data_IF_054313892263
#
_entry.id   IF_054313892263
#
_cell.length_a   1.000
_cell.length_b   1.000
_cell.length_c   1.000
_cell.angle_alpha   90.00
_cell.angle_beta   90.00
_cell.angle_gamma   90.00
#
_symmetry.space_group_name_H-M   'P 1'
#
loop_
_entity.id
_entity.type
_entity.pdbx_description
1 polymer ?
#
# COMPACT_ATOMS: atom_id res chain seq x y z
N UNK A 1 -16.40 9.29 -3.97
CA UNK A 1 -17.01 10.75 -2.83
C UNK A 1 -17.14 11.79 -3.26
N UNK A 2 -16.52 12.60 -3.31
CA UNK A 2 -16.86 14.24 -3.59
C UNK A 2 -18.10 14.01 -4.32
N UNK A 3 -18.16 13.46 -5.38
CA UNK A 3 -19.55 13.38 -6.41
C UNK A 3 -20.90 12.99 -5.90
N UNK A 4 -20.39 11.79 -4.81
CA UNK A 4 -21.74 11.08 -4.24
C UNK A 4 -22.13 12.21 -2.88
N UNK A 5 -21.06 12.79 -1.97
CA UNK A 5 -21.48 14.06 -1.45
C UNK A 5 -22.16 14.98 -1.45
N UNK A 6 -22.09 14.85 -2.72
CA UNK A 6 -22.94 16.54 -3.28
C UNK A 6 -24.20 15.80 -3.95
N UNK A 7 -24.40 14.45 -4.25
CA UNK A 7 -25.70 14.34 -4.69
C UNK A 7 -26.55 13.48 -3.44
N UNK A 8 -25.99 13.35 -2.40
CA UNK A 8 -26.10 13.48 -0.55
C UNK A 8 -26.81 11.90 -0.51
N UNK A 9 -25.52 11.16 -1.10
CA UNK A 9 -25.36 9.25 -0.74
C UNK A 9 -24.67 9.39 0.03
N UNK A 10 -25.06 8.35 1.02
CA UNK A 10 -24.19 7.59 2.37
C UNK A 10 -22.61 7.40 1.78
N UNK A 11 -21.80 7.72 2.04
CA UNK A 11 -20.77 7.54 1.84
C UNK A 11 -20.11 6.98 3.23
N UNK A 12 -19.41 5.62 3.33
CA UNK A 12 -18.75 4.95 3.99
C UNK A 12 -17.12 4.87 3.58
N UNK A 13 -16.60 5.34 4.38
CA UNK A 13 -14.66 5.18 4.27
C UNK A 13 -14.25 4.10 5.25
N UNK A 14 -13.85 3.30 5.22
CA UNK A 14 -13.16 2.31 5.85
C UNK A 14 -11.44 3.01 5.48
N UNK A 15 -10.99 3.12 6.71
CA UNK A 15 -9.51 2.91 6.74
C UNK A 15 -8.82 2.07 7.62
N UNK A 16 -7.82 1.35 7.09
CA UNK A 16 -7.45 0.50 8.08
C UNK A 16 -5.86 0.60 8.13
N UNK A 17 -5.44 0.41 9.33
CA UNK A 17 -4.32 0.32 9.91
C UNK A 17 -3.70 -0.74 9.82
N UNK A 18 -2.82 -0.84 8.37
CA UNK A 18 -1.81 -1.95 8.15
C UNK A 18 -0.66 -1.66 8.41
N UNK A 19 0.04 -0.61 9.42
CA UNK A 19 1.11 -0.55 9.36
C UNK A 19 1.77 -1.98 10.30
N UNK A 20 1.09 -2.49 10.97
CA UNK A 20 1.80 -3.49 11.75
C UNK A 20 2.36 -5.03 10.67
N UNK A 21 1.23 -5.06 9.74
CA UNK A 21 1.07 -5.91 8.66
C UNK A 21 2.40 -5.94 7.49
N UNK A 22 2.63 -4.42 7.54
CA UNK A 22 3.84 -4.23 6.64
C UNK A 22 5.45 -4.80 7.65
N UNK A 23 4.99 -4.44 8.85
CA UNK A 23 6.51 -5.31 9.62
C UNK A 23 6.58 -6.44 9.63
N UNK A 24 5.71 -7.42 9.93
CA UNK A 24 5.25 -8.79 9.55
C UNK A 24 6.28 -9.45 8.46
N UNK A 25 5.71 -8.84 7.54
CA UNK A 25 6.11 -9.62 5.83
C UNK A 25 7.30 -9.57 5.41
N UNK A 26 7.80 -10.80 4.96
CA UNK A 26 8.69 -10.41 4.49
C UNK A 26 9.02 -9.71 3.50
N UNK A 27 10.16 -8.29 3.34
CA UNK A 27 9.91 -7.83 2.34
C UNK A 27 10.40 -7.92 1.01
N UNK A 28 11.39 -8.85 0.89
CA UNK A 28 12.21 -9.37 0.24
C UNK A 28 11.37 -10.38 -0.84
N UNK A 29 10.38 -11.22 -0.24
CA UNK A 29 9.41 -11.90 -0.88
C UNK A 29 8.28 -11.22 -1.57
N UNK A 30 8.06 -10.35 -0.64
CA UNK A 30 6.99 -8.41 -1.16
C UNK A 30 7.08 -8.17 -2.39
N UNK A 31 8.79 -7.87 -2.38
CA UNK A 31 9.35 -7.21 -3.63
C UNK A 31 9.27 -8.08 -4.82
N UNK A 32 9.56 -9.87 -4.83
CA UNK A 32 10.00 -10.12 -5.26
C UNK A 32 8.61 -10.58 -6.41
N UNK A 33 7.15 -10.95 -5.38
CA UNK A 33 5.84 -10.99 -6.26
C UNK A 33 5.59 -9.73 -6.75
N UNK A 34 5.79 -8.44 -6.39
CA UNK A 34 5.55 -7.00 -7.04
C UNK A 34 6.42 -7.21 -8.12
N UNK A 35 7.76 -7.67 -8.55
CA UNK A 35 8.37 -7.84 -9.88
C UNK A 35 8.03 -8.61 -10.70
N UNK A 36 7.44 -9.78 -10.03
CA UNK A 36 6.72 -10.58 -10.87
C UNK A 36 4.91 -10.03 -11.64
N UNK A 37 4.45 -9.40 -10.85
CA UNK A 37 3.31 -9.10 -11.01
C UNK A 37 3.44 -7.44 -12.31
N UNK A 38 4.67 -7.42 -12.63
CA UNK A 38 5.28 -6.46 -13.96
C UNK A 38 5.02 -4.48 -12.82
N UNK A 39 5.38 -5.10 -11.68
CA UNK A 39 5.60 -3.51 -11.38
C UNK A 39 7.07 -2.60 -11.67
N UNK A 40 6.61 -1.88 -12.38
CA UNK A 40 8.27 -1.06 -12.69
C UNK A 40 8.99 -0.73 -11.72
N UNK A 41 10.54 -0.68 -12.27
CA UNK A 41 11.78 -0.65 -11.35
C UNK A 41 11.71 0.84 -10.55
N UNK A 42 11.09 1.38 -10.82
CA UNK A 42 11.18 2.93 -10.12
C UNK A 42 10.09 2.73 -9.19
N UNK A 43 8.88 2.26 -9.03
CA UNK A 43 7.93 1.31 -8.34
C UNK A 43 8.63 0.65 -7.35
N UNK A 44 9.12 -0.42 -7.62
CA UNK A 44 10.10 -1.24 -6.86
C UNK A 44 10.96 -0.58 -5.90
N UNK A 45 11.75 0.21 -6.82
CA UNK A 45 12.61 1.15 -5.97
C UNK A 45 11.91 2.33 -4.72
N UNK A 46 10.83 2.42 -5.09
CA UNK A 46 9.86 3.53 -4.03
C UNK A 46 9.53 2.23 -2.66
N UNK A 47 8.95 1.17 -3.94
CA UNK A 47 8.21 0.40 -2.44
C UNK A 47 9.82 0.09 -1.50
N UNK A 48 11.06 -0.49 -1.81
CA UNK A 48 12.14 -0.74 -1.57
C UNK A 48 12.03 0.52 -0.37
N UNK A 49 12.39 1.94 -0.97
CA UNK A 49 12.84 2.87 0.34
C UNK A 49 12.16 3.05 1.27
N UNK A 50 10.59 2.46 1.08
CA UNK A 50 9.29 2.99 1.93
C UNK A 50 9.30 1.74 2.65
N UNK A 51 9.64 0.25 2.74
CA UNK A 51 9.86 -0.60 4.00
C UNK A 51 10.97 -0.52 4.25
N UNK A 52 12.36 0.05 3.73
CA UNK A 52 13.69 -0.14 4.48
C UNK A 52 14.02 1.09 6.08
N UNK A 53 13.95 0.09 6.66
CA UNK A 53 14.15 1.22 8.64
C UNK A 53 12.88 1.23 8.40
N UNK A 54 12.04 0.60 8.27
CA UNK A 54 10.49 0.84 9.05
C UNK A 54 10.62 0.26 10.81
N UNK A 55 10.08 1.33 11.36
CA UNK A 55 10.17 0.74 12.86
C UNK A 55 8.63 1.36 13.22
N UNK A 56 7.61 0.40 13.58
CA UNK A 56 6.54 1.54 14.09
C UNK A 56 6.17 0.76 15.38
#
# INVERSE_FOLDING_TARGET
ILKSMDDKEVVAVILLDLSKAFDSIDHVLLLKKLQVLGVSDDALCWFKSYLTGRQQ
#
